data_IF_643526591902
#
_entry.id   IF_643526591902
#
_cell.length_a   1.000
_cell.length_b   1.000
_cell.length_c   1.000
_cell.angle_alpha   90.00
_cell.angle_beta   90.00
_cell.angle_gamma   90.00
#
_symmetry.space_group_name_H-M   'P 1'
#
loop_
_entity.id
_entity.type
_entity.pdbx_description
1 polymer ?
#
# COMPACT_ATOMS: atom_id res chain seq x y z
N UNK A 1 -30.74 -16.66 -32.79
CA UNK A 1 -31.22 -15.62 -31.61
C UNK A 1 -29.93 -15.55 -30.87
N UNK A 2 -29.25 -14.44 -30.39
CA UNK A 2 -28.83 -13.66 -29.44
C UNK A 2 -27.34 -14.28 -28.95
N UNK A 3 -26.56 -13.70 -29.41
CA UNK A 3 -25.14 -13.38 -29.04
C UNK A 3 -24.92 -12.38 -27.94
N UNK A 4 -25.53 -12.89 -26.56
CA UNK A 4 -24.90 -11.80 -25.60
C UNK A 4 -24.66 -12.26 -24.16
N UNK A 5 -23.45 -13.24 -24.51
CA UNK A 5 -22.89 -13.10 -23.31
C UNK A 5 -21.60 -11.98 -22.66
N UNK A 6 -22.61 -11.75 -22.13
CA UNK A 6 -22.33 -10.10 -21.49
C UNK A 6 -21.66 -10.83 -20.18
N UNK A 7 -20.14 -10.37 -20.65
CA UNK A 7 -19.05 -10.19 -19.49
C UNK A 7 -19.20 -9.40 -18.64
N UNK A 8 -20.25 -9.46 -17.42
CA UNK A 8 -20.39 -8.78 -16.38
C UNK A 8 -19.02 -8.07 -16.15
N UNK A 9 -18.41 -6.90 -16.94
CA UNK A 9 -17.21 -6.09 -16.18
C UNK A 9 -18.08 -5.44 -15.20
N UNK A 10 -17.96 -5.82 -13.81
CA UNK A 10 -18.09 -5.24 -12.36
C UNK A 10 -16.79 -5.91 -11.20
N UNK A 11 -15.85 -5.29 -11.93
CA UNK A 11 -15.06 -5.61 -10.89
C UNK A 11 -14.77 -4.00 -9.97
N UNK A 12 -16.04 -3.66 -8.94
CA UNK A 12 -16.23 -2.64 -7.77
C UNK A 12 -14.83 -2.25 -7.44
N UNK A 13 -14.08 -1.38 -7.76
CA UNK A 13 -13.13 -0.41 -7.02
C UNK A 13 -13.06 -0.37 -5.67
N UNK A 14 -12.15 -1.72 -5.25
CA UNK A 14 -11.85 -2.27 -4.01
C UNK A 14 -9.97 -1.62 -4.16
N UNK A 15 -10.15 -0.58 -3.37
CA UNK A 15 -8.52 -0.30 -3.52
C UNK A 15 -8.15 -1.57 -2.58
N UNK A 16 -7.06 -2.22 -3.38
CA UNK A 16 -6.58 -3.49 -3.47
C UNK A 16 -5.16 -3.03 -1.95
N UNK A 17 -6.17 -2.98 -0.73
CA UNK A 17 -5.23 -2.36 0.30
C UNK A 17 -4.41 -3.60 1.03
N UNK A 18 -4.58 -4.68 0.54
CA UNK A 18 -4.64 -6.03 1.11
C UNK A 18 -4.51 -7.24 0.53
N UNK A 19 -3.20 -6.91 -0.66
CA UNK A 19 -2.34 -7.97 -1.47
C UNK A 19 -1.33 -8.74 0.22
N UNK A 20 -1.34 -8.11 1.45
CA UNK A 20 -0.82 -9.21 2.48
C UNK A 20 -1.72 -9.24 3.41
N UNK A 21 -2.21 -10.46 4.03
CA UNK A 21 -2.47 -10.39 5.27
C UNK A 21 -1.61 -10.19 6.29
N UNK A 22 -2.65 -9.50 7.63
CA UNK A 22 -1.55 -9.04 8.48
C UNK A 22 -0.47 -7.89 8.20
N UNK A 23 -0.83 -6.92 6.92
CA UNK A 23 0.48 -5.77 6.28
C UNK A 23 0.30 -4.85 7.59
N UNK A 24 -0.67 -4.85 8.52
CA UNK A 24 -0.89 -3.49 9.18
C UNK A 24 -0.11 -3.98 10.81
N UNK A 25 -0.05 -5.17 11.23
CA UNK A 25 0.43 -5.84 12.09
C UNK A 25 2.27 -5.60 11.53
N UNK A 26 2.26 -5.84 10.72
CA UNK A 26 3.61 -6.13 9.82
C UNK A 26 4.66 -5.05 9.72
N UNK A 27 4.19 -3.66 9.12
CA UNK A 27 4.80 -2.81 8.82
C UNK A 27 4.44 -1.93 10.11
N UNK A 28 3.42 -2.02 10.93
CA UNK A 28 3.74 -1.17 12.10
C UNK A 28 3.25 0.37 11.83
N UNK A 29 4.32 1.09 12.31
CA UNK A 29 4.35 2.33 12.01
C UNK A 29 4.92 3.11 10.58
N UNK A 30 5.51 2.18 9.85
CA UNK A 30 5.60 2.69 8.34
C UNK A 30 4.27 2.01 7.41
N UNK A 31 3.10 1.70 8.64
CA UNK A 31 1.98 1.86 7.82
C UNK A 31 1.49 0.45 6.51
N UNK A 32 0.59 -0.15 6.26
CA UNK A 32 0.63 -0.59 4.74
C UNK A 32 0.46 0.24 3.80
N UNK A 33 1.01 -0.19 2.29
CA UNK A 33 1.29 0.57 0.90
C UNK A 33 -0.79 0.18 0.11
N UNK A 34 -0.78 1.32 0.11
CA UNK A 34 -2.44 1.86 -0.59
C UNK A 34 -1.92 1.74 -2.22
N UNK A 35 -2.83 1.56 -2.70
CA UNK A 35 -2.41 2.05 -4.42
C UNK A 35 -4.19 1.57 -4.70
N UNK A 36 -4.51 2.22 -6.05
CA UNK A 36 -5.05 2.31 -7.24
C UNK A 36 -4.78 1.08 -8.36
N UNK A 37 -5.48 0.33 -8.78
CA UNK A 37 -5.01 -1.32 -9.90
C UNK A 37 -5.09 -0.25 -11.23
N UNK A 38 -5.72 1.15 -11.43
CA UNK A 38 -5.88 1.86 -12.66
C UNK A 38 -5.03 2.94 -12.65
N UNK A 39 -3.97 3.19 -11.43
CA UNK A 39 -2.93 4.01 -11.30
C UNK A 39 -1.60 3.13 -11.73
N UNK A 40 -1.64 1.50 -11.91
CA UNK A 40 -0.59 0.88 -12.58
C UNK A 40 -0.71 0.49 -13.70
N UNK A 41 0.68 0.75 -14.54
CA UNK A 41 1.07 0.10 -15.64
C UNK A 41 0.59 -0.68 -16.30
N UNK A 42 0.44 -1.30 -17.37
CA UNK A 42 0.14 -2.42 -18.11
C UNK A 42 1.13 -3.43 -17.84
N UNK A 43 0.54 -4.90 -17.48
CA UNK A 43 1.51 -6.02 -17.05
C UNK A 43 2.91 -5.54 -15.75
N UNK A 44 1.81 -4.87 -14.84
CA UNK A 44 2.34 -4.85 -13.71
C UNK A 44 2.34 -6.37 -12.63
N UNK A 45 3.41 -6.69 -11.87
CA UNK A 45 2.91 -7.66 -11.00
C UNK A 45 2.86 -7.35 -10.03
N UNK A 46 1.26 -7.48 -9.23
CA UNK A 46 0.81 -7.01 -8.08
C UNK A 46 1.83 -7.83 -6.82
N UNK A 47 2.33 -8.72 -6.96
CA UNK A 47 2.92 -9.07 -5.86
C UNK A 47 4.46 -8.86 -5.60
N UNK A 48 5.20 -7.86 -6.69
CA UNK A 48 6.41 -6.84 -6.59
C UNK A 48 6.19 -5.67 -6.05
N UNK A 49 4.78 -5.43 -5.78
CA UNK A 49 4.46 -4.34 -5.13
C UNK A 49 5.14 -3.88 -3.47
N UNK A 50 6.04 -3.02 -2.93
CA UNK A 50 5.91 -3.05 -1.53
C UNK A 50 4.84 -3.23 -0.63
N UNK A 51 4.64 -4.20 0.49
CA UNK A 51 3.94 -4.24 1.18
C UNK A 51 3.81 -3.23 1.98
N UNK A 52 4.57 -2.70 2.83
CA UNK A 52 4.75 -0.98 3.50
C UNK A 52 4.82 0.46 2.78
N UNK A 53 3.92 1.31 3.44
CA UNK A 53 3.80 2.38 2.69
C UNK A 53 5.54 3.05 2.53
N UNK A 54 6.36 3.00 4.15
CA UNK A 54 7.68 3.34 3.55
C UNK A 54 8.70 2.27 4.21
N UNK A 55 9.76 2.68 4.02
CA UNK A 55 10.98 2.01 4.42
C UNK A 55 11.57 2.02 5.98
N UNK A 56 11.97 0.89 6.39
CA UNK A 56 12.85 1.16 7.62
C UNK A 56 13.87 1.97 8.04
N UNK A 57 14.51 2.53 6.89
CA UNK A 57 15.45 3.77 7.11
C UNK A 57 14.67 4.98 6.61
N UNK A 58 13.68 4.75 6.10
CA UNK A 58 12.99 5.90 5.00
C UNK A 58 12.94 7.09 5.94
N UNK A 59 12.51 7.70 5.23
CA UNK A 59 12.37 9.52 5.89
C UNK A 59 11.03 9.39 6.59
N UNK A 60 9.77 8.89 6.61
CA UNK A 60 8.58 8.85 7.32
C UNK A 60 9.00 7.81 8.93
N UNK A 61 10.14 6.23 8.52
CA UNK A 61 10.43 6.49 9.37
C UNK A 61 11.36 6.70 10.47
N UNK A 62 12.14 7.82 10.65
CA UNK A 62 13.31 8.88 10.94
C UNK A 62 14.50 8.11 10.73
N UNK A 63 14.78 7.74 9.58
CA UNK A 63 15.46 6.82 9.33
C UNK A 63 16.07 6.09 9.70
N UNK A 64 15.12 5.19 10.56
CA UNK A 64 15.41 4.11 11.22
C UNK A 64 15.43 4.20 12.88
N UNK A 65 15.37 5.55 13.29
CA UNK A 65 15.13 5.90 14.59
C UNK A 65 13.92 5.58 15.19
N UNK A 66 12.72 5.64 14.38
CA UNK A 66 11.59 5.70 15.09
C UNK A 66 11.07 4.32 15.58
N UNK A 67 11.67 2.85 15.07
CA UNK A 67 11.14 1.94 15.67
C UNK A 67 11.31 2.06 17.22
N UNK A 68 12.32 3.33 17.60
CA UNK A 68 12.34 3.45 18.95
C UNK A 68 11.66 4.45 19.49
N UNK A 69 10.57 4.93 18.87
CA UNK A 69 10.29 5.85 19.51
C UNK A 69 8.79 5.75 20.08
N UNK A 70 7.65 6.01 20.52
CA UNK A 70 6.67 5.43 21.01
C UNK A 70 5.66 5.70 20.19
N UNK A 71 4.76 4.38 20.18
CA UNK A 71 3.46 4.42 19.21
C UNK A 71 2.80 5.96 18.66
N UNK A 72 2.58 6.46 20.11
CA UNK A 72 2.11 7.62 19.91
C UNK A 72 2.71 8.77 19.32
N UNK A 73 4.14 8.50 18.77
CA UNK A 73 5.17 9.51 17.65
C UNK A 73 4.54 9.91 16.39
N UNK A 74 3.73 10.61 16.02
CA UNK A 74 3.53 10.22 14.41
C UNK A 74 4.82 9.72 13.44
N UNK A 75 4.46 9.37 12.11
CA UNK A 75 5.29 9.41 10.86
C UNK A 75 6.02 10.78 11.07
N UNK A 76 6.77 10.75 10.43
CA UNK A 76 7.89 12.14 10.19
C UNK A 76 7.37 12.97 9.32
N UNK A 77 6.40 14.20 9.49
CA UNK A 77 5.59 14.70 8.95
C UNK A 77 6.79 15.22 7.41
N UNK A 78 7.76 15.44 7.41
CA UNK A 78 8.91 15.71 6.45
C UNK A 78 8.85 14.96 5.28
N UNK A 79 8.46 13.73 5.87
CA UNK A 79 8.56 12.36 4.60
C UNK A 79 7.46 12.46 3.58
N UNK A 80 6.55 13.75 3.80
CA UNK A 80 5.20 13.54 2.71
C UNK A 80 6.10 15.20 1.63
N UNK A 81 7.23 15.54 2.01
CA UNK A 81 7.62 16.82 1.66
C UNK A 81 9.19 16.52 0.55
N UNK A 82 9.39 15.14 1.09
CA UNK A 82 10.93 14.86 0.27
C UNK A 82 10.66 13.71 -0.74
#
# INVERSE_FOLDING_TARGET
>A
MKIQALIAAAMTAMVVADQHPHAKEICGRLGPMTWDPKDLPEGVDVSKIRMCADHPMGAGNYWGFGEYLPNWVPRNPLADYL
#
